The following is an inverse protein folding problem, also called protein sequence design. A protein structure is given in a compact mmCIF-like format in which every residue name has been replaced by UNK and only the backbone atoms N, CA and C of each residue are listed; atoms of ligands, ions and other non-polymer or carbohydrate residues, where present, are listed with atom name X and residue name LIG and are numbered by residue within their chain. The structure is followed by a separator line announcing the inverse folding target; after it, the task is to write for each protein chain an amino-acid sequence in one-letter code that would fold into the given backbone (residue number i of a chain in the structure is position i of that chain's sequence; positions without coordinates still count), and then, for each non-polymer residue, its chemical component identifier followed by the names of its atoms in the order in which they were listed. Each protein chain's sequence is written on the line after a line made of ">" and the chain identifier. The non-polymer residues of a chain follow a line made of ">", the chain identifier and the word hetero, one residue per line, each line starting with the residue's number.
data_IF_966476427014
#
_entry.id   IF_966476427014
#
_cell.length_a   1.000
_cell.length_b   1.000
_cell.length_c   1.000
_cell.angle_alpha   90.00
_cell.angle_beta   90.00
_cell.angle_gamma   90.00
#
_symmetry.space_group_name_H-M   'P 1'
#
loop_
_entity.id
_entity.type
_entity.pdbx_description
1 polymer ?
#
# COMPACT_ATOMS: atom_id res chain seq x y z
N UNK A 1 -55.86 27.35 59.55
CA UNK A 1 -54.55 27.64 60.64
C UNK A 1 -54.17 26.07 59.93
N UNK A 2 -52.34 26.69 59.82
CA UNK A 2 -51.15 25.52 59.62
C UNK A 2 -51.10 25.75 58.07
N UNK A 3 -49.61 25.96 57.79
CA UNK A 3 -48.99 26.09 56.51
C UNK A 3 -49.03 24.60 55.70
N UNK A 4 -48.56 24.49 54.62
CA UNK A 4 -46.83 24.17 53.75
C UNK A 4 -46.51 24.73 52.66
N UNK A 5 -45.78 25.48 52.69
CA UNK A 5 -44.94 24.92 51.30
C UNK A 5 -44.02 24.03 50.57
N UNK A 6 -44.26 23.74 49.75
CA UNK A 6 -42.79 23.49 49.06
C UNK A 6 -43.07 23.08 47.68
N UNK A 7 -41.94 24.13 46.99
CA UNK A 7 -40.84 23.69 46.42
C UNK A 7 -40.64 22.77 45.40
N UNK A 8 -40.27 23.72 43.89
CA UNK A 8 -40.28 23.66 42.33
C UNK A 8 -38.90 22.74 42.58
N UNK A 9 -39.32 21.29 41.92
CA UNK A 9 -37.98 20.76 41.44
C UNK A 9 -38.08 20.62 39.94
N UNK A 10 -37.06 21.06 39.42
CA UNK A 10 -36.80 21.21 38.03
C UNK A 10 -35.78 20.24 37.65
N UNK A 11 -36.34 18.94 37.24
CA UNK A 11 -35.63 17.47 36.85
C UNK A 11 -34.83 18.36 35.53
N UNK A 12 -33.04 18.49 35.62
CA UNK A 12 -32.68 18.67 34.61
C UNK A 12 -32.41 17.26 34.08
N UNK A 13 -32.95 16.44 33.26
CA UNK A 13 -32.50 15.56 32.80
C UNK A 13 -30.57 16.20 32.12
N UNK A 14 -29.63 14.97 32.41
CA UNK A 14 -28.89 15.39 31.05
C UNK A 14 -29.10 14.91 30.10
N UNK A 15 -28.99 15.46 29.05
CA UNK A 15 -28.65 14.63 27.90
C UNK A 15 -27.46 14.21 27.68
N UNK A 16 -27.16 12.94 28.25
CA UNK A 16 -26.21 11.84 27.67
C UNK A 16 -25.80 11.78 26.40
N UNK A 17 -25.21 12.80 25.87
CA UNK A 17 -24.54 12.35 24.75
C UNK A 17 -24.35 11.48 24.12
N UNK A 18 -24.66 11.53 22.82
CA UNK A 18 -24.56 10.34 21.43
C UNK A 18 -23.50 10.23 21.76
N UNK A 19 -22.96 9.10 22.28
CA UNK A 19 -21.74 8.01 21.98
C UNK A 19 -22.10 7.17 20.91
N UNK A 20 -21.76 8.15 19.54
CA UNK A 20 -21.78 7.22 18.43
C UNK A 20 -20.60 6.50 18.64
N UNK A 21 -21.04 5.07 18.92
CA UNK A 21 -20.36 3.58 18.81
C UNK A 21 -20.14 3.97 17.47
N UNK A 22 -18.80 4.25 16.85
CA UNK A 22 -18.01 4.31 15.97
C UNK A 22 -17.30 2.76 15.60
N UNK A 23 -18.56 1.99 15.02
CA UNK A 23 -18.00 0.37 14.96
C UNK A 23 -17.14 0.02 14.13
N UNK A 24 -16.36 0.45 14.63
CA UNK A 24 -14.96 0.22 13.94
C UNK A 24 -14.86 -1.03 12.89
N UNK A 25 -14.42 -0.41 11.41
CA UNK A 25 -14.56 -1.12 10.11
C UNK A 25 -14.25 -2.31 10.25
N UNK A 26 -14.55 -3.75 9.67
CA UNK A 26 -14.02 -4.58 9.51
C UNK A 26 -12.77 -5.03 8.56
N UNK A 27 -11.39 -5.19 9.29
CA UNK A 27 -9.74 -5.02 8.90
C UNK A 27 -9.27 -6.44 8.22
N UNK A 28 -9.07 -6.49 7.06
CA UNK A 28 -8.49 -7.15 6.95
C UNK A 28 -7.34 -8.43 7.17
N UNK A 29 -6.39 -9.04 7.07
CA UNK A 29 -5.40 -9.65 7.98
C UNK A 29 -4.09 -8.75 7.96
N UNK A 30 -3.82 -7.52 6.78
CA UNK A 30 -3.18 -7.07 6.06
C UNK A 30 -3.21 -5.14 6.86
N UNK A 31 -4.83 -5.16 7.71
CA UNK A 31 -5.00 -3.86 8.48
C UNK A 31 -5.90 -2.95 7.44
N UNK A 32 -6.33 -3.49 6.50
CA UNK A 32 -6.74 -1.98 5.13
C UNK A 32 -8.83 -2.78 5.49
N UNK A 33 -9.06 -1.33 5.60
CA UNK A 33 -11.00 -1.70 5.77
C UNK A 33 -11.63 -2.44 4.16
N UNK A 34 -12.82 -3.49 5.09
CA UNK A 34 -13.18 -4.37 3.48
C UNK A 34 -14.11 -3.84 2.91
N UNK A 35 -14.78 -3.04 3.66
CA UNK A 35 -16.05 -2.41 3.25
C UNK A 35 -16.15 -1.51 1.77
N UNK A 36 -15.26 -0.61 1.77
CA UNK A 36 -14.53 0.54 0.66
C UNK A 36 -15.27 1.49 1.31
N UNK A 37 -15.37 2.78 0.55
CA UNK A 37 -16.30 3.71 1.39
C UNK A 37 -17.49 4.23 0.83
N UNK A 38 -18.08 4.80 1.86
CA UNK A 38 -19.84 5.33 2.05
C UNK A 38 -19.84 6.17 0.52
N UNK A 39 -18.84 6.69 0.08
CA UNK A 39 -19.31 7.12 -1.32
C UNK A 39 -19.99 6.19 -2.72
N UNK A 40 -19.17 5.29 -2.29
CA UNK A 40 -19.25 4.33 -3.56
C UNK A 40 -18.01 4.15 -3.97
N UNK A 41 -17.31 4.91 -4.57
CA UNK A 41 -15.85 5.38 -5.80
C UNK A 41 -15.06 4.09 -4.84
N UNK A 42 -14.79 3.61 -4.20
CA UNK A 42 -14.18 2.58 -3.39
C UNK A 42 -14.87 1.50 -3.36
N UNK A 43 -14.81 0.59 -4.05
CA UNK A 43 -15.36 -0.86 -3.92
C UNK A 43 -15.07 -2.06 -2.63
N UNK A 44 -15.64 -2.67 -2.14
CA UNK A 44 -15.31 -3.56 -0.87
C UNK A 44 -13.87 -4.68 -1.51
N UNK A 45 -13.00 -4.59 -0.59
CA UNK A 45 -12.01 -6.05 -1.18
C UNK A 45 -12.15 -7.31 -1.12
N UNK A 46 -12.36 -8.10 -1.92
CA UNK A 46 -12.56 -8.87 -2.84
C UNK A 46 -11.63 -10.44 -2.79
N UNK A 47 -10.30 -10.19 -2.00
CA UNK A 47 -9.32 -10.51 -2.10
C UNK A 47 -8.23 -10.55 -3.30
N UNK A 48 -8.57 -9.59 -4.23
CA UNK A 48 -8.16 -8.85 -5.19
C UNK A 48 -7.70 -10.02 -6.00
N UNK A 49 -6.74 -10.03 -7.15
CA UNK A 49 -6.81 -10.70 -8.07
C UNK A 49 -6.01 -12.14 -8.27
N UNK A 50 -6.63 -12.68 -8.03
CA UNK A 50 -6.13 -14.33 -7.46
C UNK A 50 -5.56 -15.37 -8.81
N UNK A 51 -6.21 -15.17 -10.26
CA UNK A 51 -6.03 -15.90 -11.26
C UNK A 51 -5.32 -14.71 -12.44
N UNK A 52 -4.01 -14.86 -13.12
CA UNK A 52 -3.82 -14.05 -14.28
C UNK A 52 -4.79 -14.03 -15.02
N UNK A 53 -5.03 -12.76 -15.98
CA UNK A 53 -5.42 -12.67 -17.69
C UNK A 53 -5.12 -14.33 -17.97
N UNK A 54 -6.44 -14.41 -19.20
CA UNK A 54 -6.40 -15.47 -19.73
C UNK A 54 -5.20 -15.82 -20.46
N UNK A 55 -4.73 -14.77 -21.11
CA UNK A 55 -3.91 -14.48 -22.43
C UNK A 55 -2.12 -14.48 -21.26
N UNK A 56 -2.51 -14.00 -20.32
CA UNK A 56 -0.78 -14.65 -19.71
C UNK A 56 -0.27 -15.86 -19.59
N UNK A 57 1.08 -16.10 -19.78
CA UNK A 57 1.70 -17.14 -19.24
C UNK A 57 2.84 -16.48 -18.87
N UNK A 58 4.08 -17.12 -18.22
CA UNK A 58 5.06 -17.08 -17.56
C UNK A 58 5.95 -16.97 -18.11
N UNK A 59 6.51 -15.51 -18.12
CA UNK A 59 7.60 -14.92 -18.80
C UNK A 59 7.25 -13.48 -19.86
N UNK A 60 5.90 -13.72 -20.12
CA UNK A 60 5.06 -12.71 -20.80
C UNK A 60 5.13 -11.21 -20.13
N UNK A 61 5.38 -10.25 -20.75
CA UNK A 61 5.03 -8.70 -20.38
C UNK A 61 3.47 -8.77 -18.89
N UNK A 62 3.31 -8.65 -18.03
CA UNK A 62 1.88 -8.75 -17.28
C UNK A 62 1.02 -7.51 -18.18
N UNK A 63 -0.06 -8.43 -18.52
CA UNK A 63 -0.94 -7.49 -19.43
C UNK A 63 -2.06 -6.86 -18.48
N UNK A 64 -2.64 -6.26 -18.52
CA UNK A 64 -3.16 -4.57 -17.90
C UNK A 64 -4.31 -5.64 -17.48
N UNK A 65 -5.01 -6.27 -16.07
CA UNK A 65 -6.00 -6.61 -16.10
C UNK A 65 -7.47 -6.35 -16.31
N UNK A 66 -7.29 -4.85 -16.25
CA UNK A 66 -8.41 -3.98 -16.34
C UNK A 66 -8.82 -3.32 -17.71
N UNK A 67 -7.88 -3.97 -18.96
CA UNK A 67 -7.90 -3.05 -20.17
C UNK A 67 -9.30 -2.34 -20.90
N UNK A 68 -10.56 -3.02 -20.09
CA UNK A 68 -11.63 -2.50 -20.57
C UNK A 68 -11.82 -1.03 -19.82
N UNK A 69 -11.30 -1.20 -18.98
CA UNK A 69 -11.68 -0.04 -18.09
C UNK A 69 -11.96 1.44 -18.56
N UNK A 70 -12.77 2.52 -18.83
CA UNK A 70 -13.47 3.22 -19.25
C UNK A 70 -13.19 4.22 -18.02
N UNK A 71 -12.50 5.41 -18.81
CA UNK A 71 -12.28 7.02 -18.14
C UNK A 71 -13.96 7.41 -17.54
N UNK A 72 -14.20 7.46 -16.16
CA UNK A 72 -15.10 8.07 -15.74
C UNK A 72 -15.42 9.35 -16.01
N UNK A 73 -14.41 10.41 -15.67
CA UNK A 73 -14.40 11.69 -16.17
C UNK A 73 -12.72 12.27 -16.87
N UNK A 74 -12.39 13.16 -17.27
CA UNK A 74 -11.13 13.58 -17.70
C UNK A 74 -10.84 14.90 -16.98
N UNK A 75 -9.99 15.10 -16.42
CA UNK A 75 -9.47 16.64 -16.05
C UNK A 75 -8.70 17.03 -16.83
N UNK A 76 -8.90 18.50 -17.32
CA UNK A 76 -7.88 18.96 -18.00
C UNK A 76 -8.28 20.42 -17.66
N UNK A 77 -7.26 21.13 -17.96
CA UNK A 77 -7.07 22.98 -18.18
C UNK A 77 -8.67 23.87 -17.64
N UNK A 78 -9.36 23.21 -18.64
CA UNK A 78 -11.36 23.97 -18.43
C UNK A 78 -11.98 23.61 -17.02
N UNK A 79 -11.58 22.72 -16.70
CA UNK A 79 -12.57 22.05 -15.14
C UNK A 79 -11.45 21.75 -14.55
N UNK A 80 -10.49 21.97 -14.60
CA UNK A 80 -9.20 21.99 -13.16
C UNK A 80 -9.83 23.03 -11.93
N UNK A 81 -10.38 23.78 -11.87
CA UNK A 81 -10.91 24.57 -11.23
C UNK A 81 -12.02 23.46 -10.02
N UNK A 82 -12.43 23.28 -10.25
CA UNK A 82 -13.50 22.36 -9.85
C UNK A 82 -13.33 20.72 -9.52
N UNK A 83 -11.60 20.46 -9.25
CA UNK A 83 -11.47 19.52 -8.56
C UNK A 83 -9.88 20.01 -7.86
N UNK A 84 -9.90 21.52 -7.30
CA UNK A 84 -8.69 21.81 -6.89
C UNK A 84 -8.26 20.85 -5.32
N UNK A 85 -9.10 20.60 -4.77
CA UNK A 85 -9.28 19.55 -3.57
C UNK A 85 -8.41 18.50 -3.52
N UNK A 86 -8.78 18.20 -4.99
CA UNK A 86 -8.46 16.43 -5.17
C UNK A 86 -7.29 16.43 -5.90
N UNK A 87 -6.24 17.76 -6.29
CA UNK A 87 -5.39 17.53 -7.35
C UNK A 87 -4.08 18.25 -6.16
N UNK A 88 -2.69 17.77 -6.50
CA UNK A 88 -1.45 18.12 -5.91
C UNK A 88 -1.27 19.35 -6.66
N UNK A 89 -0.34 20.37 -6.17
CA UNK A 89 0.23 21.27 -6.70
C UNK A 89 1.02 21.21 -7.81
N UNK A 90 1.28 19.83 -7.96
CA UNK A 90 1.96 19.33 -8.91
C UNK A 90 1.27 18.99 -10.02
N UNK A 91 0.12 18.56 -10.02
CA UNK A 91 -0.79 18.40 -11.12
C UNK A 91 -1.08 19.70 -11.92
N UNK A 92 -1.82 20.39 -11.00
CA UNK A 92 -2.19 21.87 -11.33
C UNK A 92 -0.98 22.60 -12.17
N UNK A 93 -0.20 22.35 -11.90
CA UNK A 93 1.21 23.32 -12.27
C UNK A 93 1.47 21.94 -13.92
N UNK A 94 1.19 21.12 -13.87
CA UNK A 94 1.24 20.56 -15.08
C UNK A 94 0.23 20.71 -16.21
N UNK A 95 -1.15 20.94 -15.45
CA UNK A 95 -2.49 21.05 -16.18
C UNK A 95 -2.53 22.47 -16.95
N UNK A 96 -1.36 23.64 -16.26
CA UNK A 96 -1.31 24.89 -16.53
C UNK A 96 -0.62 25.42 -17.56
N UNK A 97 0.72 24.18 -17.50
CA UNK A 97 1.79 24.29 -18.22
C UNK A 97 1.68 23.71 -19.49
N UNK A 98 0.79 23.01 -19.60
CA UNK A 98 0.98 21.92 -21.01
C UNK A 98 -1.02 22.06 -21.08
N UNK A 99 -1.42 22.83 -21.27
CA UNK A 99 -3.15 23.19 -21.17
C UNK A 99 -3.60 22.35 -22.63
N UNK A 100 -3.18 21.87 -23.90
CA UNK A 100 -3.34 21.49 -24.49
C UNK A 100 -3.21 20.10 -25.09
N UNK A 101 -1.94 19.27 -24.25
CA UNK A 101 -1.26 18.15 -24.43
C UNK A 101 -1.62 17.25 -23.19
N UNK A 102 -1.46 17.55 -21.97
CA UNK A 102 -1.53 17.25 -20.57
C UNK A 102 -3.04 16.75 -20.56
N UNK A 103 -3.58 15.76 -19.50
CA UNK A 103 -5.26 16.00 -19.20
C UNK A 103 -4.92 14.36 -17.86
N UNK A 104 -5.76 14.29 -17.02
CA UNK A 104 -6.07 13.54 -15.95
C UNK A 104 -6.68 12.24 -16.31
N UNK A 105 -6.65 11.30 -16.69
CA UNK A 105 -7.99 10.63 -16.69
C UNK A 105 -8.05 9.86 -15.60
N UNK A 106 -9.73 10.14 -15.35
CA UNK A 106 -10.14 9.12 -13.48
C UNK A 106 -10.67 7.79 -14.31
N UNK A 107 -10.24 6.83 -13.61
CA UNK A 107 -10.51 5.61 -14.06
C UNK A 107 -11.40 5.04 -12.78
N UNK A 108 -13.01 3.92 -12.60
CA UNK A 108 -12.64 3.02 -11.70
C UNK A 108 -12.01 2.84 -10.43
N UNK A 109 -11.90 2.96 -9.28
CA UNK A 109 -11.18 1.87 -8.20
C UNK A 109 -11.07 0.65 -8.40
N UNK A 110 -9.93 -0.32 -8.76
CA UNK A 110 -9.78 -1.24 -8.57
C UNK A 110 -9.29 -1.66 -7.33
N UNK A 111 -9.54 -2.82 -6.21
CA UNK A 111 -8.76 -3.31 -5.09
C UNK A 111 -8.24 -4.50 -5.36
N UNK A 112 -7.22 -4.00 -6.33
CA UNK A 112 -6.49 -5.39 -7.16
C UNK A 112 -5.18 -6.28 -6.05
N UNK A 113 -5.03 -5.80 -5.39
CA UNK A 113 -4.19 -6.54 -4.00
C UNK A 113 -4.59 -7.61 -3.67
N UNK A 114 -3.93 -8.78 -4.18
CA UNK A 114 -3.91 -9.97 -3.63
C UNK A 114 -2.83 -10.56 -2.98
N UNK A 115 -2.96 -11.89 -1.99
CA UNK A 115 -1.16 -11.91 -1.08
C UNK A 115 -1.77 -13.61 -1.21
N UNK A 116 -0.84 -14.88 -1.16
CA UNK A 116 -0.42 -15.83 -1.18
C UNK A 116 -1.04 -16.26 1.00
N UNK A 117 -1.94 -16.83 0.67
CA UNK A 117 -2.46 -17.87 1.64
C UNK A 117 -1.90 -17.82 3.11
N UNK A 118 -0.50 -18.61 2.93
CA UNK A 118 0.60 -18.61 4.10
C UNK A 118 0.64 -16.84 4.58
N UNK A 119 0.66 -15.78 3.82
CA UNK A 119 1.33 -14.66 4.35
C UNK A 119 -0.15 -14.21 5.20
N UNK A 120 -1.09 -14.94 4.79
CA UNK A 120 -2.57 -14.41 5.72
C UNK A 120 -2.47 -15.27 7.22
N UNK A 121 -1.98 -16.53 6.96
CA UNK A 121 -1.98 -17.75 7.94
C UNK A 121 -0.53 -16.96 8.85
N UNK A 122 0.36 -16.54 8.23
CA UNK A 122 1.87 -16.34 9.24
C UNK A 122 1.68 -14.61 9.69
N UNK A 123 0.50 -13.92 9.47
CA UNK A 123 0.20 -12.74 9.84
C UNK A 123 -0.46 -13.07 11.38
N UNK A 124 -1.56 -13.81 10.97
CA UNK A 124 -2.90 -14.36 12.31
C UNK A 124 -1.98 -15.11 13.47
N UNK A 125 -1.00 -16.08 12.77
CA UNK A 125 -0.39 -17.10 14.02
C UNK A 125 0.58 -15.98 14.56
N UNK A 126 0.84 -14.71 14.39
CA UNK A 126 1.91 -14.00 14.38
C UNK A 126 1.29 -12.75 15.28
N UNK A 127 0.44 -12.63 15.15
CA UNK A 127 -0.50 -11.51 15.14
C UNK A 127 -0.67 -10.64 16.91
N UNK A 128 0.37 -10.04 17.10
CA UNK A 128 0.39 -9.21 18.61
C UNK A 128 1.91 -9.81 19.55
N UNK A 129 2.24 -10.61 18.65
CA UNK A 129 4.00 -11.05 18.93
C UNK A 129 4.74 -10.53 18.06
N UNK A 130 4.73 -9.79 17.28
CA UNK A 130 5.57 -8.89 16.60
C UNK A 130 5.68 -7.79 17.11
N UNK A 131 7.39 -7.36 17.50
CA UNK A 131 7.79 -6.62 18.23
C UNK A 131 9.23 -6.06 17.63
N UNK A 132 9.04 -4.49 17.71
CA UNK A 132 10.31 -3.99 17.71
C UNK A 132 11.57 -3.92 18.01
N UNK A 133 12.83 -4.40 17.53
CA UNK A 133 13.85 -4.44 18.64
C UNK A 133 15.19 -3.93 17.94
N UNK A 134 16.05 -4.12 18.92
CA UNK A 134 17.58 -3.68 18.81
C UNK A 134 17.42 -1.38 18.39
N UNK A 135 16.68 -1.10 19.16
CA UNK A 135 16.28 0.43 19.16
C UNK A 135 16.05 0.97 17.61
N UNK A 136 14.77 -0.02 17.20
CA UNK A 136 13.99 0.34 15.48
C UNK A 136 14.85 -0.43 14.74
N UNK A 137 16.33 -0.92 14.99
CA UNK A 137 16.67 -1.43 13.78
C UNK A 137 16.59 -3.17 13.57
N UNK A 138 15.26 -4.01 14.43
CA UNK A 138 14.94 -5.11 14.23
C UNK A 138 13.58 -5.57 14.44
N UNK A 139 12.82 -6.74 13.83
CA UNK A 139 12.13 -6.85 14.44
C UNK A 139 11.90 -8.61 14.82
N UNK A 140 11.12 -8.90 15.92
CA UNK A 140 11.33 -10.29 16.57
C UNK A 140 9.65 -10.36 16.70
N UNK A 141 9.83 -11.66 16.56
CA UNK A 141 8.34 -12.57 17.17
C UNK A 141 7.73 -13.03 15.99
N UNK A 142 7.83 -12.46 14.38
CA UNK A 142 7.22 -12.53 13.39
C UNK A 142 8.18 -13.14 12.04
N UNK A 143 7.97 -13.78 11.25
CA UNK A 143 8.72 -14.49 9.75
C UNK A 143 7.60 -14.90 9.39
N UNK A 144 7.65 -14.18 7.70
CA UNK A 144 6.85 -14.65 6.75
C UNK A 144 5.32 -14.08 6.69
N UNK A 145 4.87 -12.84 7.48
CA UNK A 145 3.71 -12.08 7.69
C UNK A 145 4.09 -10.74 7.69
N UNK A 146 2.76 -10.17 8.02
CA UNK A 146 2.45 -8.84 8.53
C UNK A 146 2.78 -8.35 9.58
N UNK A 147 3.73 -7.45 10.49
CA UNK A 147 4.11 -7.56 11.57
C UNK A 147 2.94 -6.96 12.27
N UNK A 148 2.46 -5.98 11.88
CA UNK A 148 1.70 -4.98 12.62
C UNK A 148 0.58 -4.31 12.05
N UNK A 149 -0.36 -5.24 11.54
CA UNK A 149 -1.49 -4.79 11.16
C UNK A 149 -2.39 -3.52 11.24
N UNK A 150 -2.50 -3.43 12.58
CA UNK A 150 -2.72 -2.28 13.09
C UNK A 150 -1.40 -1.63 13.84
N UNK A 151 -0.55 -0.83 13.05
CA UNK A 151 0.28 0.07 13.32
C UNK A 151 -0.04 0.52 14.71
N UNK A 152 0.84 1.09 15.93
CA UNK A 152 -0.01 1.70 16.59
C UNK A 152 1.20 3.37 16.60
N UNK A 153 2.07 3.44 15.94
CA UNK A 153 2.88 4.24 15.99
C UNK A 153 3.46 4.72 14.38
N UNK A 154 4.46 5.66 13.67
CA UNK A 154 5.26 5.47 13.11
C UNK A 154 6.29 4.27 12.28
N UNK A 155 6.67 3.65 13.24
CA UNK A 155 8.36 2.96 13.00
C UNK A 155 7.41 1.47 12.89
N UNK A 156 6.14 1.31 13.53
CA UNK A 156 5.34 0.05 13.33
C UNK A 156 5.24 0.23 11.52
N UNK A 157 4.45 1.70 11.26
CA UNK A 157 4.13 1.08 10.07
C UNK A 157 5.21 1.29 8.83
N UNK A 158 6.13 2.04 8.96
CA UNK A 158 7.26 1.65 8.49
C UNK A 158 8.25 0.61 8.19
N UNK A 159 7.88 -0.50 9.04
CA UNK A 159 8.23 -2.04 9.52
C UNK A 159 7.37 -2.56 8.50
N UNK A 160 6.10 -2.72 8.16
CA UNK A 160 5.35 -2.59 7.41
C UNK A 160 5.66 -2.52 6.16
N UNK A 161 6.16 -1.60 5.92
CA UNK A 161 6.42 -0.83 4.43
C UNK A 161 7.86 -1.99 3.90
N UNK A 162 8.62 -1.72 5.05
CA UNK A 162 10.24 -2.37 5.10
C UNK A 162 9.54 -4.22 4.36
N UNK A 163 8.92 -4.61 5.43
CA UNK A 163 8.65 -6.11 5.44
C UNK A 163 7.37 -6.86 4.46
N UNK A 164 6.86 -5.65 3.85
CA UNK A 164 6.00 -6.15 2.66
C UNK A 164 6.54 -7.14 1.64
N UNK A 165 5.71 -7.72 1.54
CA UNK A 165 5.73 -9.43 0.39
C UNK A 165 6.05 -9.22 -0.33
N UNK A 166 7.11 -9.98 -1.31
CA UNK A 166 7.81 -9.79 -2.68
C UNK A 166 8.33 -11.20 -2.83
N UNK A 167 7.46 -12.06 -2.63
CA UNK A 167 7.76 -12.94 -3.42
C UNK A 167 9.14 -13.80 -2.12
N UNK A 168 9.94 -15.00 -2.95
CA UNK A 168 10.85 -15.55 -2.57
C UNK A 168 12.50 -14.56 -2.80
N UNK A 169 12.39 -13.88 -3.98
CA UNK A 169 13.21 -13.53 -4.96
C UNK A 169 13.20 -13.42 -6.24
N UNK A 170 14.18 -12.88 -6.84
CA UNK A 170 14.34 -12.25 -8.14
C UNK A 170 15.28 -12.36 -8.60
N UNK A 171 15.77 -13.08 -9.86
CA UNK A 171 17.03 -12.94 -10.73
C UNK A 171 16.88 -12.12 -11.90
N UNK A 172 17.42 -11.18 -12.54
CA UNK A 172 17.30 -10.52 -13.93
C UNK A 172 17.88 -9.03 -13.96
N UNK A 173 17.59 -8.78 -14.89
CA UNK A 173 18.53 -7.69 -15.42
C UNK A 173 18.26 -6.46 -15.20
N UNK A 174 18.62 -5.28 -14.18
CA UNK A 174 18.04 -4.25 -14.38
C UNK A 174 18.97 -3.25 -15.38
N UNK A 175 18.26 -2.71 -15.78
CA UNK A 175 18.60 -1.72 -17.56
C UNK A 175 17.89 -0.42 -17.16
N UNK A 176 18.74 1.26 -16.65
CA UNK A 176 18.47 2.28 -16.58
C UNK A 176 19.31 2.66 -17.25
N UNK A 177 17.93 4.13 -18.10
CA UNK A 177 18.03 4.58 -19.15
C UNK A 177 18.37 6.26 -18.76
N UNK A 178 19.31 6.63 -18.58
CA UNK A 178 19.59 8.22 -18.17
C UNK A 178 19.55 9.32 -19.26
N UNK A 179 18.47 9.73 -19.39
CA UNK A 179 17.75 10.60 -20.81
C UNK A 179 17.95 12.33 -20.53
N UNK A 180 18.69 12.59 -21.41
CA UNK A 180 18.88 14.06 -21.21
C UNK A 180 17.91 15.20 -21.95
N UNK A 181 18.28 16.00 -21.64
CA UNK A 181 17.32 17.21 -21.79
C UNK A 181 16.54 17.26 -23.57
N UNK A 182 18.03 16.70 -24.29
CA UNK A 182 18.18 16.63 -25.77
C UNK A 182 17.66 15.12 -26.40
N UNK A 183 17.27 14.50 -25.38
CA UNK A 183 17.04 13.23 -25.67
C UNK A 183 17.90 11.77 -26.13
N UNK A 184 19.10 12.43 -25.92
CA UNK A 184 20.42 12.16 -25.60
C UNK A 184 20.62 11.00 -24.58
N UNK A 185 21.17 9.51 -24.32
CA UNK A 185 20.89 8.60 -23.44
C UNK A 185 22.26 7.41 -22.65
N UNK A 186 22.56 7.40 -22.07
CA UNK A 186 23.34 6.04 -22.00
C UNK A 186 22.90 5.08 -21.27
N UNK A 187 22.91 4.21 -21.39
CA UNK A 187 22.67 2.56 -20.67
C UNK A 187 23.27 2.39 -19.42
N UNK A 188 22.87 2.16 -18.28
CA UNK A 188 23.52 1.49 -17.32
C UNK A 188 22.34 -0.31 -17.63
N UNK A 189 23.44 -1.09 -16.93
CA UNK A 189 22.98 -2.53 -16.90
C UNK A 189 23.62 -2.95 -16.18
N UNK A 190 22.75 -3.72 -14.72
CA UNK A 190 23.28 -4.70 -13.88
C UNK A 190 22.16 -5.59 -13.87
N UNK A 191 23.25 -7.20 -13.43
CA UNK A 191 22.88 -8.36 -13.31
C UNK A 191 22.44 -8.02 -11.79
N UNK A 192 21.35 -8.84 -11.16
CA UNK A 192 20.99 -8.40 -9.88
C UNK A 192 20.81 -10.08 -9.87
N UNK A 193 20.78 -10.46 -8.24
CA UNK A 193 20.37 -11.90 -7.88
C UNK A 193 20.35 -11.69 -6.37
N UNK A 194 18.44 -11.58 -6.05
CA UNK A 194 18.40 -11.45 -4.89
C UNK A 194 17.08 -12.24 -4.06
N UNK A 195 17.32 -12.46 -3.06
CA UNK A 195 16.94 -13.42 -2.08
C UNK A 195 16.30 -12.77 -1.13
N UNK A 196 14.60 -12.77 -1.02
CA UNK A 196 14.18 -12.01 -0.10
C UNK A 196 13.71 -13.02 1.12
N UNK A 197 14.79 -13.42 1.94
CA UNK A 197 14.49 -14.37 3.07
C UNK A 197 13.48 -14.20 3.89
N UNK A 198 12.87 -12.99 4.26
CA UNK A 198 11.68 -12.78 5.31
C UNK A 198 10.31 -13.48 4.43
N UNK A 199 10.61 -13.23 3.14
CA UNK A 199 9.33 -13.95 2.35
C UNK A 199 9.32 -15.42 1.50
N UNK A 200 10.45 -15.63 2.05
CA UNK A 200 10.95 -17.48 1.53
C UNK A 200 9.82 -18.41 2.24
N UNK A 201 9.78 -19.04 1.74
CA UNK A 201 9.02 -20.24 2.46
C UNK A 201 9.84 -21.07 3.83
N UNK A 202 11.11 -21.53 3.08
CA UNK A 202 12.38 -21.84 4.05
C UNK A 202 12.39 -21.14 5.54
N UNK A 203 11.91 -20.04 5.77
CA UNK A 203 12.07 -19.05 6.59
C UNK A 203 11.24 -19.15 8.11
N UNK A 204 12.14 -19.31 8.72
CA UNK A 204 11.55 -19.61 10.27
C UNK A 204 12.18 -18.15 10.81
N UNK A 205 12.00 -18.39 12.64
CA UNK A 205 11.81 -17.77 13.33
C UNK A 205 13.68 -17.77 13.34
N UNK A 206 13.91 -19.35 13.58
CA UNK A 206 15.38 -19.53 13.84
C UNK A 206 16.66 -19.13 13.14
N UNK A 207 15.85 -18.91 12.05
CA UNK A 207 16.94 -19.08 10.70
C UNK A 207 17.21 -17.98 10.03
N UNK A 208 16.36 -16.97 9.76
CA UNK A 208 15.76 -15.51 9.37
C UNK A 208 17.29 -14.94 9.77
N UNK A 209 17.88 -15.01 10.79
CA UNK A 209 19.25 -14.49 11.63
C UNK A 209 19.06 -12.32 11.08
N UNK A 210 17.79 -11.77 11.42
CA UNK A 210 17.02 -10.49 11.43
C UNK A 210 17.68 -10.56 9.86
N UNK A 211 18.13 -11.04 8.65
CA UNK A 211 18.26 -11.01 7.33
C UNK A 211 17.41 -10.52 6.53
N UNK A 212 16.84 -9.86 6.44
CA UNK A 212 16.08 -9.24 5.43
C UNK A 212 15.79 -9.80 3.34
N UNK A 213 16.72 -9.36 3.30
CA UNK A 213 17.39 -9.64 1.94
C UNK A 213 18.43 -9.80 1.97
N UNK A 214 19.48 -11.09 0.68
CA UNK A 214 20.21 -11.17 0.47
C UNK A 214 20.50 -10.59 -1.23
N UNK A 215 21.78 -10.22 -1.77
CA UNK A 215 21.88 -9.80 -3.42
C UNK A 215 23.37 -9.91 -3.55
N UNK A 216 23.08 -10.32 -4.80
CA UNK A 216 24.32 -10.05 -5.86
C UNK A 216 23.82 -9.28 -6.86
N UNK A 217 24.94 -8.53 -7.10
CA UNK A 217 24.91 -7.37 -8.03
C UNK A 217 25.98 -7.19 -8.75
N UNK A 218 25.96 -7.19 -10.48
CA UNK A 218 27.14 -7.62 -11.09
C UNK A 218 27.07 -6.03 -11.77
N UNK A 219 28.27 -5.23 -12.13
CA UNK A 219 28.14 -4.05 -13.45
C UNK A 219 27.78 -4.64 -14.65
N UNK A 220 27.25 -4.82 -15.70
CA UNK A 220 27.59 -5.43 -16.91
C UNK A 220 27.86 -3.96 -17.81
N UNK A 221 27.20 -2.95 -17.79
CA UNK A 221 27.42 -1.49 -18.45
C UNK A 221 27.73 -0.28 -17.68
N UNK A 222 27.91 0.82 -17.69
CA UNK A 222 29.05 1.17 -18.91
C UNK A 222 30.36 0.03 -18.62
N UNK A 223 30.69 -0.34 -19.75
CA UNK A 223 32.12 -0.99 -19.49
C UNK A 223 32.75 -1.11 -18.44
N UNK A 224 33.13 0.69 -18.88
CA UNK A 224 34.24 1.34 -17.34
C UNK A 224 33.80 0.94 -16.12
N UNK A 225 32.72 0.57 -16.25
CA UNK A 225 32.33 0.08 -14.36
C UNK A 225 32.23 -1.46 -14.32
N UNK A 226 32.20 -2.17 -15.46
CA UNK A 226 31.72 -3.21 -14.96
C UNK A 226 32.62 -3.92 -14.92
N UNK A 227 31.83 -5.32 -13.24
CA UNK A 227 32.68 -6.07 -12.71
C UNK A 227 31.37 -6.70 -11.30
#
# INVERSE_FOLDING_TARGET
>A
MVKLKLLLLLVVLPLDLFAETEQKPALSFFGAELAGNDEGSIPPWQGGIVRPPANYKPGDWHPDPYINDVPLFTIDQSNVGQYKDKLSAGHRAMLARYPDSYRLRVFPSRRSVSYPPTIAEQTLKYRGKARVVDDGAGIAGIVRGIPFPEPKNGEQAIWNMRLSYKGGGYRGYFTTALTAKDGTYELGVSAHEIEYMYGDPRSTLENLNNIKTRAVMYTLRPAKNAG
#
